data_IF_186636424943
#
_entry.id   IF_186636424943
#
_cell.length_a   1.000
_cell.length_b   1.000
_cell.length_c   1.000
_cell.angle_alpha   90.00
_cell.angle_beta   90.00
_cell.angle_gamma   90.00
#
_symmetry.space_group_name_H-M   'P 1'
#
loop_
_entity.id
_entity.type
_entity.pdbx_description
1 polymer ?
#
# COMPACT_ATOMS: atom_id res chain seq x y z
N UNK A 1 20.74 47.89 30.33
CA UNK A 1 20.63 48.15 29.07
C UNK A 1 21.23 47.66 28.33
N UNK A 2 21.86 46.30 27.96
CA UNK A 2 22.43 46.65 26.88
C UNK A 2 21.74 44.97 26.63
N UNK A 3 20.56 45.11 25.56
CA UNK A 3 19.67 43.65 24.77
C UNK A 3 20.82 42.84 23.80
N UNK A 4 20.44 41.51 24.53
CA UNK A 4 20.86 40.39 24.11
C UNK A 4 19.81 40.27 22.68
N UNK A 5 19.98 40.69 21.52
CA UNK A 5 19.65 40.42 20.31
C UNK A 5 20.21 38.86 19.48
N UNK A 6 20.57 38.22 20.23
CA UNK A 6 20.75 36.91 19.50
C UNK A 6 20.04 36.34 17.91
N UNK A 7 20.72 36.91 17.28
CA UNK A 7 20.52 36.54 16.01
C UNK A 7 19.82 35.42 15.35
N UNK A 8 18.54 35.02 16.04
CA UNK A 8 17.68 33.99 15.45
C UNK A 8 18.03 33.57 14.23
N UNK A 9 19.43 33.03 13.57
CA UNK A 9 19.56 32.81 12.65
C UNK A 9 18.59 31.21 11.75
N UNK A 10 16.74 31.73 11.53
CA UNK A 10 16.27 30.78 10.36
C UNK A 10 16.94 30.09 9.93
N UNK A 11 17.48 28.90 9.97
CA UNK A 11 17.77 27.77 9.06
C UNK A 11 16.28 27.81 7.79
N UNK A 12 16.59 28.58 6.93
CA UNK A 12 15.44 28.27 5.83
C UNK A 12 16.16 27.14 5.39
N UNK A 13 15.27 26.42 5.84
CA UNK A 13 15.43 24.64 5.35
C UNK A 13 14.55 25.08 3.65
N UNK A 14 16.05 24.73 2.74
CA UNK A 14 15.84 25.17 1.93
C UNK A 14 15.19 23.84 1.07
N UNK A 15 13.42 23.74 1.08
CA UNK A 15 12.69 22.85 -0.21
C UNK A 15 13.29 23.20 -1.14
N UNK A 16 14.03 21.98 -2.22
CA UNK A 16 14.17 22.18 -3.42
C UNK A 16 12.97 21.04 -3.74
N UNK A 17 11.85 21.88 -4.67
CA UNK A 17 11.52 20.75 -5.23
C UNK A 17 11.76 19.53 -5.69
N UNK A 18 11.44 18.42 -5.56
CA UNK A 18 11.79 17.24 -6.52
C UNK A 18 10.74 16.74 -7.27
N UNK A 19 10.97 16.49 -8.73
CA UNK A 19 9.73 15.92 -9.45
C UNK A 19 10.22 14.23 -9.90
N UNK A 20 9.29 13.80 -8.75
CA UNK A 20 9.72 11.90 -9.25
C UNK A 20 9.46 11.41 -9.94
N UNK A 21 8.80 12.34 -10.83
CA UNK A 21 8.14 11.69 -12.51
C UNK A 21 7.81 13.26 -13.01
N UNK A 22 8.04 12.82 -14.54
CA UNK A 22 7.71 13.86 -14.97
C UNK A 22 7.47 13.21 -16.80
N UNK A 23 5.87 14.06 -17.00
CA UNK A 23 5.77 13.68 -18.57
C UNK A 23 5.50 12.21 -18.79
N UNK A 24 5.15 11.24 -18.35
CA UNK A 24 5.01 9.79 -18.45
C UNK A 24 3.40 9.71 -18.68
N UNK A 25 3.46 8.96 -20.10
CA UNK A 25 2.21 8.70 -20.77
C UNK A 25 2.07 7.23 -21.19
N UNK A 26 1.19 6.51 -20.71
CA UNK A 26 1.03 5.24 -21.36
C UNK A 26 -0.25 4.52 -21.33
N UNK A 27 -0.95 3.62 -22.17
CA UNK A 27 -2.42 2.88 -21.53
C UNK A 27 -1.83 1.36 -21.56
N UNK A 28 -2.74 0.67 -20.72
CA UNK A 28 -2.82 -0.94 -20.85
C UNK A 28 -3.92 -1.91 -20.60
N UNK A 29 -3.81 -2.08 -21.73
CA UNK A 29 -5.08 -2.99 -21.91
C UNK A 29 -5.51 -4.41 -21.46
N UNK A 30 -6.81 -4.35 -20.99
CA UNK A 30 -7.14 -5.82 -20.56
C UNK A 30 -6.36 -7.04 -20.98
N UNK A 31 -5.48 -7.73 -19.76
CA UNK A 31 -4.63 -8.70 -20.34
C UNK A 31 -3.79 -8.43 -20.66
N UNK A 32 -3.24 -7.49 -20.86
CA UNK A 32 -1.58 -7.51 -21.13
C UNK A 32 -1.04 -7.44 -19.28
N UNK A 33 0.87 -8.14 -20.05
CA UNK A 33 1.10 -8.13 -18.69
C UNK A 33 2.04 -7.01 -19.09
N UNK A 34 2.46 -6.15 -18.09
CA UNK A 34 3.96 -4.83 -18.33
C UNK A 34 4.62 -4.52 -17.30
N UNK A 35 6.03 -4.71 -17.79
CA UNK A 35 6.83 -4.69 -16.73
C UNK A 35 7.43 -2.94 -17.03
N UNK A 36 7.47 -2.44 -15.86
CA UNK A 36 8.17 -1.20 -15.52
C UNK A 36 9.77 -1.45 -14.74
N UNK A 37 10.41 -0.86 -15.69
CA UNK A 37 11.88 -1.28 -15.49
C UNK A 37 12.23 -0.03 -15.39
N UNK A 38 13.31 0.30 -14.33
CA UNK A 38 13.80 1.25 -14.52
C UNK A 38 15.10 1.25 -13.12
N UNK A 39 16.08 2.28 -12.75
CA UNK A 39 17.16 2.45 -12.21
C UNK A 39 16.71 2.67 -10.85
N UNK A 40 17.03 2.59 -9.45
CA UNK A 40 16.81 2.78 -8.13
C UNK A 40 16.55 4.56 -8.27
N UNK A 41 15.69 4.76 -7.95
CA UNK A 41 15.01 5.92 -7.71
C UNK A 41 14.11 7.22 -9.00
N UNK A 42 14.34 6.23 -10.04
CA UNK A 42 13.32 6.46 -11.15
C UNK A 42 11.82 6.75 -11.13
N UNK A 43 11.65 6.94 -9.98
CA UNK A 43 9.79 6.99 -9.85
C UNK A 43 9.23 5.76 -10.26
N UNK A 44 9.98 4.48 -10.19
CA UNK A 44 8.72 3.49 -10.64
C UNK A 44 7.58 3.33 -9.00
N UNK A 45 7.97 3.37 -8.41
CA UNK A 45 6.98 3.03 -6.69
C UNK A 45 6.37 4.44 -7.00
N UNK A 46 6.45 5.33 -7.06
CA UNK A 46 5.25 6.49 -7.57
C UNK A 46 4.67 6.29 -8.67
N UNK A 47 5.01 6.19 -9.99
CA UNK A 47 3.88 5.75 -10.68
C UNK A 47 2.71 4.47 -10.08
N UNK A 48 3.57 3.24 -9.65
CA UNK A 48 2.78 2.09 -9.04
C UNK A 48 1.72 2.69 -7.98
N UNK A 49 2.04 3.93 -7.27
CA UNK A 49 1.36 4.30 -6.01
C UNK A 49 0.29 5.46 -6.81
N UNK A 50 0.72 6.27 -7.69
CA UNK A 50 -0.73 6.60 -8.12
C UNK A 50 -1.43 5.81 -9.22
N UNK A 51 -1.41 4.83 -9.60
CA UNK A 51 -2.24 4.00 -10.76
C UNK A 51 -2.89 3.06 -9.66
N UNK A 52 -2.48 2.61 -8.41
CA UNK A 52 -2.86 2.51 -7.19
C UNK A 52 -3.80 3.40 -6.35
N UNK A 53 -4.70 4.28 -6.75
CA UNK A 53 -5.15 5.09 -6.32
C UNK A 53 -3.90 6.23 -4.56
N UNK A 54 -2.73 5.23 -4.26
CA UNK A 54 -2.60 5.91 -2.66
C UNK A 54 -2.02 7.46 -3.09
N UNK A 55 -1.51 8.28 -4.09
CA UNK A 55 -1.32 9.09 -4.60
C UNK A 55 -2.11 9.97 -5.48
N UNK A 56 -2.71 11.02 -5.13
CA UNK A 56 -3.01 11.94 -6.53
C UNK A 56 -1.55 12.17 -7.20
N UNK A 57 -1.92 12.56 -8.69
CA UNK A 57 -0.72 13.10 -9.28
C UNK A 57 -0.80 14.51 -9.25
N UNK A 58 0.05 15.27 -9.13
CA UNK A 58 0.24 16.75 -9.13
C UNK A 58 -0.12 17.52 -10.66
N UNK A 59 -0.09 16.59 -11.51
CA UNK A 59 -0.54 17.00 -13.03
C UNK A 59 -1.05 16.01 -13.62
N UNK A 60 -1.73 16.00 -14.42
CA UNK A 60 -2.02 14.84 -15.53
C UNK A 60 -3.38 14.20 -14.99
N UNK A 61 -3.56 13.40 -15.63
CA UNK A 61 -4.88 12.54 -14.75
C UNK A 61 -4.44 10.83 -15.16
N UNK A 62 -5.07 10.03 -14.33
CA UNK A 62 -5.00 8.58 -13.97
C UNK A 62 -6.24 7.89 -14.30
N UNK A 63 -6.77 7.06 -14.83
CA UNK A 63 -8.22 6.62 -14.85
C UNK A 63 -7.75 4.86 -15.28
N UNK A 64 -8.39 4.24 -14.42
CA UNK A 64 -8.42 2.76 -13.66
C UNK A 64 -9.71 2.40 -13.98
N UNK A 65 -9.90 0.99 -14.73
CA UNK A 65 -11.16 0.48 -14.85
C UNK A 65 -11.10 -0.67 -14.06
N UNK A 66 -11.40 -0.70 -13.11
CA UNK A 66 -12.17 -2.34 -12.07
C UNK A 66 -11.01 -2.20 -10.59
N UNK A 67 -11.04 -3.25 -9.95
CA UNK A 67 -10.16 -3.13 -8.60
C UNK A 67 -8.88 -3.19 -8.61
N UNK A 68 -8.10 -3.12 -7.82
CA UNK A 68 -6.69 -2.69 -8.20
C UNK A 68 -6.01 -3.17 -6.37
N UNK A 69 -5.34 -4.40 -6.52
CA UNK A 69 -4.96 -4.84 -5.26
C UNK A 69 -3.37 -4.75 -5.48
N UNK A 70 -2.79 -3.54 -5.19
CA UNK A 70 -1.68 -2.78 -4.59
C UNK A 70 -0.80 -4.02 -4.45
N UNK A 71 0.11 -4.84 -4.73
CA UNK A 71 0.95 -5.57 -4.37
C UNK A 71 2.51 -5.19 -3.56
N UNK A 72 2.68 -3.97 -4.20
CA UNK A 72 3.92 -2.92 -3.61
C UNK A 72 3.44 -2.33 -2.21
N UNK A 73 2.02 -2.41 -1.84
CA UNK A 73 2.10 -2.06 -0.29
C UNK A 73 1.50 -2.78 0.64
N UNK A 74 1.53 -4.09 0.39
CA UNK A 74 0.99 -5.24 1.27
C UNK A 74 1.26 -5.05 2.45
N UNK A 75 0.31 -5.28 3.01
CA UNK A 75 -0.67 -5.10 4.77
C UNK A 75 -0.37 -3.16 4.51
N UNK A 76 -0.12 -2.52 4.02
CA UNK A 76 -0.77 -0.98 3.85
C UNK A 76 -2.44 -1.19 4.28
N UNK A 77 -2.78 -0.20 5.60
CA UNK A 77 -4.04 -0.48 6.57
C UNK A 77 -3.88 -1.45 7.40
N UNK A 78 -3.04 -2.61 7.32
CA UNK A 78 -2.91 -3.17 8.83
C UNK A 78 -2.62 -2.62 10.24
N UNK A 79 -3.33 -2.82 11.52
CA UNK A 79 -3.39 -2.73 12.79
C UNK A 79 -2.08 -3.05 13.19
N UNK A 80 -0.95 -2.71 13.74
CA UNK A 80 -0.51 -3.41 14.74
C UNK A 80 -0.57 -3.91 16.14
N UNK A 81 -1.61 -3.06 16.60
CA UNK A 81 -2.34 -3.88 17.56
C UNK A 81 -3.26 -4.77 17.49
N UNK A 82 -4.26 -4.92 16.20
CA UNK A 82 -5.09 -6.05 16.14
C UNK A 82 -4.28 -7.42 15.85
N UNK A 83 -4.97 -8.15 16.02
CA UNK A 83 -5.00 -9.91 15.64
C UNK A 83 -4.73 -9.87 14.00
N UNK A 84 -4.15 -10.87 14.03
CA UNK A 84 -4.20 -11.42 12.29
C UNK A 84 -5.75 -11.35 11.87
N UNK A 85 -6.51 -12.25 12.40
CA UNK A 85 -8.00 -11.93 12.03
C UNK A 85 -8.51 -11.04 12.03
N UNK A 86 -8.20 -9.73 12.71
CA UNK A 86 -9.43 -8.45 12.93
C UNK A 86 -8.65 -8.04 11.55
N UNK A 87 -7.47 -7.91 10.97
CA UNK A 87 -6.64 -7.44 10.37
C UNK A 87 -7.04 -7.62 9.06
N UNK A 88 -7.68 -9.41 8.75
CA UNK A 88 -8.06 -9.56 7.61
C UNK A 88 -9.31 -8.99 7.24
N UNK A 89 -10.43 -8.91 8.45
CA UNK A 89 -11.33 -8.00 8.26
C UNK A 89 -11.28 -6.95 7.76
N UNK A 90 -10.34 -6.10 8.35
CA UNK A 90 -10.62 -4.08 8.59
C UNK A 90 -9.42 -4.04 6.74
N UNK A 91 -9.00 -5.05 6.60
CA UNK A 91 -7.67 -4.70 5.27
C UNK A 91 -9.14 -5.28 4.00
N UNK A 92 -9.61 -6.40 4.16
CA UNK A 92 -10.61 -6.93 3.09
C UNK A 92 -11.66 -5.79 3.25
N UNK A 93 -12.13 -5.38 4.04
CA UNK A 93 -13.13 -3.59 3.83
C UNK A 93 -12.28 -2.64 2.63
N UNK A 94 -10.95 -2.59 3.49
CA UNK A 94 -10.78 -1.24 2.62
C UNK A 94 -10.15 -1.78 1.30
N UNK A 95 -9.89 -3.18 0.80
CA UNK A 95 -10.14 -3.65 -0.53
C UNK A 95 -11.12 -3.77 -1.11
N UNK A 96 -12.71 -3.32 -0.38
CA UNK A 96 -13.95 -3.15 -0.98
C UNK A 96 -14.75 -4.79 -0.87
N UNK A 97 -14.31 -5.38 -0.07
CA UNK A 97 -14.86 -6.32 0.04
C UNK A 97 -16.00 -5.94 1.10
N UNK A 98 -17.11 -6.45 1.14
CA UNK A 98 -18.26 -6.20 2.04
C UNK A 98 -18.18 -7.35 3.64
N UNK A 99 -18.51 -6.68 4.53
CA UNK A 99 -17.94 -7.78 5.75
C UNK A 99 -18.86 -9.14 5.81
N UNK A 100 -19.63 -9.68 4.84
CA UNK A 100 -20.08 -11.05 4.79
C UNK A 100 -19.51 -11.25 3.57
N UNK A 101 -18.62 -10.92 2.71
CA UNK A 101 -17.99 -11.85 1.37
C UNK A 101 -16.54 -11.67 2.15
N UNK A 102 -15.63 -11.02 3.43
CA UNK A 102 -15.01 -11.10 4.41
C UNK A 102 -15.06 -12.84 4.78
N UNK A 103 -16.27 -12.68 5.53
CA UNK A 103 -16.68 -13.72 6.14
C UNK A 103 -16.52 -14.65 5.89
N UNK A 104 -17.54 -15.10 5.01
CA UNK A 104 -17.07 -16.25 3.37
C UNK A 104 -15.56 -16.12 3.29
N UNK A 105 -14.90 -15.85 2.93
CA UNK A 105 -13.35 -15.84 2.53
C UNK A 105 -12.53 -16.44 3.59
N UNK A 106 -12.61 -15.42 4.58
CA UNK A 106 -11.83 -15.53 6.07
C UNK A 106 -11.03 -17.00 6.03
N UNK A 107 -11.65 -17.76 6.15
CA UNK A 107 -11.12 -19.28 6.29
C UNK A 107 -9.75 -19.84 5.66
N UNK A 108 -10.37 -19.91 4.40
CA UNK A 108 -9.45 -19.68 2.78
C UNK A 108 -8.18 -18.78 2.97
N UNK A 109 -8.30 -17.37 3.55
CA UNK A 109 -7.45 -16.65 3.95
C UNK A 109 -6.57 -16.86 5.15
N UNK A 110 -6.87 -17.19 6.24
CA UNK A 110 -6.31 -17.82 7.44
C UNK A 110 -5.45 -19.32 7.03
N UNK A 111 -5.96 -20.31 6.05
CA UNK A 111 -5.77 -21.72 5.36
C UNK A 111 -3.91 -20.94 4.76
N UNK A 112 -4.66 -20.11 4.01
CA UNK A 112 -3.68 -20.30 2.82
C UNK A 112 -1.74 -18.97 3.41
N UNK A 113 -2.33 -18.67 4.55
CA UNK A 113 -1.31 -17.92 5.17
C UNK A 113 -0.45 -18.55 6.15
N UNK A 114 -0.96 -19.55 6.39
CA UNK A 114 -0.37 -20.74 7.28
C UNK A 114 0.46 -20.22 8.54
N UNK A 115 -0.66 -19.47 9.54
CA UNK A 115 -0.33 -19.18 10.15
C UNK A 115 -0.51 -20.10 11.71
N UNK A 116 -1.38 -20.90 11.72
CA UNK A 116 -1.98 -21.51 12.93
C UNK A 116 -2.76 -20.48 13.48
N UNK A 117 -2.15 -20.67 15.28
CA UNK A 117 -2.56 -19.96 16.46
C UNK A 117 -2.45 -18.56 16.76
N UNK A 118 -1.51 -18.13 15.64
CA UNK A 118 -0.82 -16.95 15.80
C UNK A 118 -1.84 -15.90 15.16
N UNK A 119 -3.19 -16.75 14.43
CA UNK A 119 -3.81 -16.04 13.63
C UNK A 119 -4.83 -15.14 14.54
N UNK A 120 -4.95 -15.46 16.08
CA UNK A 120 -5.63 -14.56 17.09
C UNK A 120 -4.38 -14.07 18.04
N UNK A 121 -3.46 -14.11 17.07
CA UNK A 121 -2.19 -12.86 18.05
C UNK A 121 -1.99 -11.52 17.44
N UNK A 122 -1.91 -10.31 18.53
CA UNK A 122 -1.55 -9.27 17.87
C UNK A 122 -0.53 -9.02 16.47
N UNK A 123 -0.36 -8.81 15.40
CA UNK A 123 0.58 -8.51 13.89
C UNK A 123 1.81 -7.93 14.69
N UNK A 124 1.80 -7.15 15.79
CA UNK A 124 3.32 -6.67 16.22
C UNK A 124 3.93 -7.73 16.67
N UNK A 125 3.63 -8.95 17.31
CA UNK A 125 3.82 -10.01 17.54
C UNK A 125 4.92 -10.89 16.48
N UNK A 126 4.13 -10.82 15.06
CA UNK A 126 4.56 -11.60 13.42
C UNK A 126 5.80 -11.01 13.52
N UNK A 127 6.74 -12.20 12.75
CA UNK A 127 7.59 -12.08 11.96
C UNK A 127 7.52 -11.50 11.02
N UNK A 128 8.60 -11.00 10.03
CA UNK A 128 8.23 -10.28 8.87
C UNK A 128 7.85 -11.49 8.03
N UNK A 129 7.85 -12.82 7.59
CA UNK A 129 7.24 -13.52 7.15
C UNK A 129 5.78 -13.89 7.43
N UNK A 130 5.52 -13.62 8.45
CA UNK A 130 4.00 -14.18 8.62
C UNK A 130 3.53 -12.94 8.09
N UNK A 131 3.99 -11.47 9.06
CA UNK A 131 3.65 -10.46 8.28
C UNK A 131 3.11 -10.48 6.45
N UNK A 132 4.14 -11.15 5.70
CA UNK A 132 3.87 -11.12 4.51
C UNK A 132 3.24 -11.98 4.01
N UNK A 133 3.26 -13.66 4.67
CA UNK A 133 1.93 -14.24 4.29
C UNK A 133 0.60 -14.06 4.26
N UNK A 134 0.36 -13.24 5.60
CA UNK A 134 -1.21 -12.57 6.16
C UNK A 134 -1.41 -11.38 4.50
N UNK A 135 -0.81 -10.73 4.69
CA UNK A 135 -0.75 -9.20 3.61
C UNK A 135 -0.81 -10.34 2.43
N UNK A 136 -0.44 -10.79 1.89
CA UNK A 136 -0.44 -11.91 0.19
C UNK A 136 -1.73 -12.55 0.27
N UNK A 137 -2.05 -13.14 1.78
CA UNK A 137 -3.35 -14.19 1.71
C UNK A 137 -4.69 -13.14 1.29
N UNK A 138 -4.61 -11.75 2.16
CA UNK A 138 -5.53 -10.98 1.93
C UNK A 138 -5.53 -10.35 0.46
N UNK A 139 -4.57 -9.88 -0.38
CA UNK A 139 -4.46 -9.52 -1.31
C UNK A 139 -5.12 -10.39 -2.50
N UNK A 140 -4.26 -11.39 -2.40
CA UNK A 140 -5.08 -12.45 -3.71
C UNK A 140 -6.54 -12.89 -3.46
N UNK A 141 -7.07 -13.10 -2.51
CA UNK A 141 -8.55 -13.22 -1.92
C UNK A 141 -9.34 -12.59 -2.22
N UNK A 142 -8.92 -11.08 -2.33
CA UNK A 142 -10.25 -9.85 -2.78
C UNK A 142 -10.42 -10.45 -4.61
N UNK A 143 -10.01 -10.70 -5.20
CA UNK A 143 -10.17 -10.83 -6.68
C UNK A 143 -10.33 -9.86 -7.69
N UNK A 144 -8.87 -9.08 -7.55
CA UNK A 144 -9.12 -7.78 -8.31
C UNK A 144 -9.14 -8.17 -9.71
N UNK A 145 -9.26 -7.03 -10.23
CA UNK A 145 -9.34 -6.88 -11.99
C UNK A 145 -7.45 -6.96 -12.07
N UNK A 146 -7.06 -6.03 -11.97
CA UNK A 146 -5.35 -5.50 -11.97
C UNK A 146 -4.80 -5.75 -10.47
N UNK A 147 -3.27 -6.87 -10.64
CA UNK A 147 -2.49 -6.91 -9.95
C UNK A 147 -1.30 -6.22 -9.92
#
# INVERSE_FOLDING_TARGET
>A
LREVFAKVRRHRINYQDFEAVKHVSFRISKGEVVGLIGRNGSGKSTILKIVAGVYTPTSGSVRVHGSIAPLIELGAGFHHELTGRENILLNGLLLGLTKRQVGEREAQMIAFAELGDFIDSPIKQYSSGMYMRLAFSVAIEVDPDIL
#
